data_IF_110780882772
#
_entry.id   IF_110780882772
#
_cell.length_a   1.000
_cell.length_b   1.000
_cell.length_c   1.000
_cell.angle_alpha   90.00
_cell.angle_beta   90.00
_cell.angle_gamma   90.00
#
_symmetry.space_group_name_H-M   'P 1'
#
loop_
_entity.id
_entity.type
_entity.pdbx_description
1 polymer ?
#
# COMPACT_ATOMS: atom_id res chain seq x y z
N UNK A 1 18.44 -7.30 4.39
CA UNK A 1 17.73 -6.97 3.22
C UNK A 1 17.23 -6.14 2.92
N UNK A 2 17.18 -4.70 2.26
CA UNK A 2 16.47 -3.41 1.82
C UNK A 2 15.17 -3.69 1.08
N UNK A 3 14.45 -3.61 1.83
CA UNK A 3 12.96 -3.73 1.32
C UNK A 3 12.50 -2.14 0.05
N UNK A 4 11.85 -2.12 -0.59
CA UNK A 4 11.01 -1.20 -1.48
C UNK A 4 9.86 -0.69 -0.23
N UNK A 5 9.16 0.42 -0.92
CA UNK A 5 7.80 0.61 -0.80
C UNK A 5 6.92 0.72 -1.72
N UNK A 6 5.92 0.64 -1.93
CA UNK A 6 5.15 0.48 -2.89
C UNK A 6 3.98 1.41 -2.87
N UNK A 7 3.13 2.95 -3.11
CA UNK A 7 2.35 3.67 -3.04
C UNK A 7 1.37 3.33 -3.91
N UNK A 8 0.10 2.47 -3.31
CA UNK A 8 -1.07 2.85 -4.76
C UNK A 8 -2.03 3.98 -4.45
N UNK A 9 -1.64 5.22 -5.83
CA UNK A 9 -2.56 6.06 -5.81
C UNK A 9 -3.31 6.18 -6.57
N UNK A 10 -3.21 5.50 -7.55
CA UNK A 10 -4.20 4.98 -8.41
C UNK A 10 -5.95 4.89 -7.83
N UNK A 11 -6.82 5.08 -8.61
CA UNK A 11 -8.16 5.18 -8.46
C UNK A 11 -9.16 6.55 -8.46
N UNK A 12 -10.40 6.32 -9.33
CA UNK A 12 -11.43 7.29 -9.44
C UNK A 12 -12.19 7.18 -8.15
N UNK A 13 -11.68 8.08 -7.22
CA UNK A 13 -12.19 8.54 -6.04
C UNK A 13 -13.48 9.21 -6.06
N UNK A 14 -14.59 8.95 -6.40
CA UNK A 14 -15.83 8.85 -7.12
C UNK A 14 -16.51 9.05 -6.23
N UNK A 15 -16.46 8.54 -4.77
CA UNK A 15 -17.19 8.79 -3.21
C UNK A 15 -16.34 10.07 -2.95
N UNK A 16 -15.48 10.59 -2.80
CA UNK A 16 -14.36 11.63 -2.22
C UNK A 16 -14.82 12.65 -2.71
N UNK A 17 -15.43 12.73 -4.14
CA UNK A 17 -15.47 13.76 -4.93
C UNK A 17 -13.62 14.57 -5.30
N UNK A 18 -12.84 14.28 -4.32
CA UNK A 18 -11.49 14.92 -5.18
C UNK A 18 -10.77 13.58 -4.72
N UNK A 19 -9.27 13.89 -5.19
CA UNK A 19 -8.15 12.98 -5.03
C UNK A 19 -7.48 12.87 -3.49
N UNK A 20 -7.35 11.52 -3.28
CA UNK A 20 -7.59 11.14 -1.47
C UNK A 20 -5.80 11.53 -1.80
N UNK A 21 -4.75 11.87 -2.43
CA UNK A 21 -3.21 12.11 -2.81
C UNK A 21 -3.55 13.23 -1.67
N UNK A 22 -4.83 14.59 -1.83
CA UNK A 22 -4.55 15.54 -2.39
C UNK A 22 -5.02 16.08 -0.66
N UNK A 23 -5.61 15.05 0.09
CA UNK A 23 -6.34 15.52 1.25
C UNK A 23 -5.61 15.86 2.11
N UNK A 24 -6.17 17.13 2.69
CA UNK A 24 -5.38 17.68 4.16
C UNK A 24 -5.14 16.92 5.38
N UNK A 25 -4.18 16.64 5.85
CA UNK A 25 -4.31 15.86 6.75
C UNK A 25 -3.30 16.58 8.02
N UNK A 26 -3.32 16.97 8.70
CA UNK A 26 -2.43 18.04 9.84
C UNK A 26 -1.92 19.08 8.77
N UNK A 27 -0.46 19.16 9.14
CA UNK A 27 0.27 20.05 8.03
C UNK A 27 0.74 19.91 6.76
N UNK A 28 0.81 18.54 6.48
CA UNK A 28 0.98 17.57 4.74
C UNK A 28 -0.49 17.14 4.37
N UNK A 29 -0.72 16.84 3.26
CA UNK A 29 -1.53 15.64 2.89
C UNK A 29 -1.41 14.31 2.63
N UNK A 30 -2.55 13.45 2.70
CA UNK A 30 -2.31 11.83 2.44
C UNK A 30 -1.36 11.33 2.34
N UNK A 31 -0.99 11.76 0.64
CA UNK A 31 0.32 11.09 -0.19
C UNK A 31 1.60 11.51 0.78
N UNK A 32 1.77 12.93 1.02
CA UNK A 32 3.25 13.28 1.49
C UNK A 32 3.32 12.61 2.77
N UNK A 33 2.14 12.23 3.84
CA UNK A 33 1.79 11.48 4.85
C UNK A 33 2.63 10.01 4.83
N UNK A 34 1.94 9.11 4.27
CA UNK A 34 2.45 7.90 3.81
C UNK A 34 3.61 7.97 3.77
N UNK A 35 3.98 9.04 2.12
CA UNK A 35 5.81 8.86 1.72
C UNK A 35 6.78 8.99 2.97
N UNK A 36 6.21 10.05 3.97
CA UNK A 36 7.07 10.24 4.79
C UNK A 36 7.22 9.41 6.04
N UNK A 37 6.11 9.07 6.56
CA UNK A 37 6.34 7.69 7.50
C UNK A 37 7.09 6.19 6.74
N UNK A 38 6.65 5.90 5.68
CA UNK A 38 7.43 4.89 4.79
C UNK A 38 8.77 4.74 4.75
N UNK A 39 9.20 5.95 4.34
CA UNK A 39 10.58 6.85 4.17
C UNK A 39 11.75 6.41 5.26
N UNK A 40 10.76 6.11 6.36
CA UNK A 40 11.69 5.93 7.91
C UNK A 40 12.07 3.98 8.00
N UNK A 41 11.37 2.97 6.60
CA UNK A 41 11.06 1.73 6.90
C UNK A 41 12.19 1.06 6.03
N UNK A 42 11.74 1.54 4.54
CA UNK A 42 11.54 1.25 3.38
C UNK A 42 12.43 2.06 2.00
N UNK A 43 13.35 1.77 1.82
CA UNK A 43 13.80 2.16 0.29
C UNK A 43 14.67 1.40 -0.77
N UNK A 44 14.26 1.95 -2.14
CA UNK A 44 13.50 2.87 -2.71
C UNK A 44 11.60 2.50 -2.09
N UNK A 45 11.82 4.28 -2.42
CA UNK A 45 9.63 4.30 -2.50
C UNK A 45 9.50 4.88 -4.03
N UNK A 46 8.49 4.10 -4.21
CA UNK A 46 7.27 4.24 -5.52
C UNK A 46 5.99 4.47 -5.44
N UNK A 47 5.83 5.70 -5.97
CA UNK A 47 4.50 5.96 -6.08
C UNK A 47 3.87 5.56 -7.47
N UNK A 48 2.53 4.66 -7.57
CA UNK A 48 2.00 4.35 -8.63
C UNK A 48 0.61 4.98 -8.87
N UNK A 49 0.40 5.93 -9.68
CA UNK A 49 -0.50 6.71 -10.18
C UNK A 49 -1.09 6.75 -11.08
N UNK A 50 -2.88 7.14 -11.35
CA UNK A 50 -3.21 6.96 -12.54
C UNK A 50 -2.42 8.14 -13.29
N UNK A 51 -2.51 8.10 -14.88
CA UNK A 51 -1.98 8.43 -15.59
C UNK A 51 -2.88 10.52 -16.08
N UNK A 52 -2.14 11.27 -15.88
CA UNK A 52 -2.74 12.41 -15.71
C UNK A 52 -3.33 13.13 -14.20
N UNK A 53 -3.17 12.04 -13.41
CA UNK A 53 -3.22 12.10 -11.53
C UNK A 53 -2.27 13.35 -11.26
N UNK A 54 -2.94 14.20 -10.55
CA UNK A 54 -2.41 15.63 -9.89
C UNK A 54 -1.97 14.82 -8.39
N UNK A 55 -0.72 15.15 -7.91
CA UNK A 55 -0.03 14.41 -7.15
C UNK A 55 0.44 16.24 -6.27
N UNK A 56 1.26 15.47 -5.14
CA UNK A 56 1.81 16.89 -4.23
C UNK A 56 2.77 16.59 -4.66
N UNK A 57 3.87 17.49 -4.67
CA UNK A 57 5.61 17.49 -4.17
C UNK A 57 5.73 16.79 -3.40
N UNK A 58 6.78 15.22 -3.64
CA UNK A 58 7.56 14.79 -3.04
C UNK A 58 8.51 14.69 -2.08
N UNK A 59 9.42 16.60 -2.48
CA UNK A 59 10.55 16.46 -2.29
C UNK A 59 11.63 15.65 -2.74
N UNK A 60 11.57 14.66 -3.70
CA UNK A 60 12.24 13.55 -4.51
C UNK A 60 12.50 12.68 -3.54
N UNK A 61 11.86 12.03 -2.27
CA UNK A 61 11.46 11.06 -1.06
C UNK A 61 11.29 9.65 -2.08
N UNK A 62 9.79 9.86 -3.49
CA UNK A 62 9.55 8.76 -3.86
C UNK A 62 9.83 8.75 -5.43
N UNK A 63 9.80 7.58 -6.59
CA UNK A 63 9.93 7.97 -7.52
C UNK A 63 8.47 7.74 -7.93
N UNK A 64 8.07 8.50 -9.36
CA UNK A 64 6.32 8.55 -9.61
C UNK A 64 6.30 8.01 -11.05
N UNK A 65 5.92 7.01 -10.88
CA UNK A 65 5.53 6.17 -12.13
C UNK A 65 4.11 6.02 -12.12
N UNK A 66 3.49 6.06 -13.48
CA UNK A 66 1.70 6.02 -14.22
C UNK A 66 1.69 4.96 -14.29
N UNK A 67 0.09 3.97 -14.29
CA UNK A 67 -0.13 2.77 -14.69
C UNK A 67 -0.46 2.80 -16.17
N UNK A 68 0.03 1.51 -16.50
CA UNK A 68 0.28 1.39 -18.13
C UNK A 68 -0.99 1.27 -18.51
N UNK A 69 -2.09 1.20 -18.20
CA UNK A 69 -3.31 1.34 -18.48
C UNK A 69 -4.33 1.84 -17.64
N UNK A 70 -5.17 2.77 -17.81
CA UNK A 70 -6.12 3.34 -17.02
C UNK A 70 -7.18 2.08 -16.30
N UNK A 71 -7.57 2.41 -15.33
CA UNK A 71 -8.54 1.42 -14.56
C UNK A 71 -8.26 -0.12 -14.65
N UNK A 72 -7.31 -0.55 -15.03
CA UNK A 72 -6.70 -1.78 -14.48
C UNK A 72 -6.87 -2.48 -13.05
N UNK A 73 -6.91 -1.50 -12.09
CA UNK A 73 -7.11 -1.52 -11.03
C UNK A 73 -5.58 -1.80 -10.17
N UNK A 74 -6.00 -2.45 -8.93
CA UNK A 74 -4.83 -2.70 -8.19
C UNK A 74 -3.60 -3.60 -8.33
N UNK A 75 -4.33 -4.81 -9.38
CA UNK A 75 -2.80 -5.72 -9.78
C UNK A 75 -1.81 -4.64 -10.87
N UNK A 76 -2.52 -3.91 -11.56
CA UNK A 76 -1.70 -3.04 -12.43
C UNK A 76 -0.42 -2.41 -11.75
N UNK A 77 -0.88 -1.37 -10.82
CA UNK A 77 -0.41 -0.33 -9.90
C UNK A 77 1.29 -1.45 -9.26
N UNK A 78 0.60 -2.97 -9.03
CA UNK A 78 1.42 -3.38 -7.93
C UNK A 78 2.83 -4.50 -8.88
N UNK A 79 2.11 -4.84 -10.57
CA UNK A 79 3.02 -5.25 -11.08
C UNK A 79 4.31 -4.13 -11.12
N UNK A 80 3.26 -2.84 -12.06
CA UNK A 80 4.05 -1.50 -12.41
C UNK A 80 5.29 -0.95 -11.24
N UNK A 81 4.74 -1.34 -9.99
CA UNK A 81 5.82 -0.97 -8.71
C UNK A 81 6.56 -1.83 -8.78
N UNK A 82 6.79 -3.31 -8.85
CA UNK A 82 7.33 -4.33 -8.31
C UNK A 82 8.62 -4.48 -9.35
N UNK A 83 8.03 -4.39 -10.77
CA UNK A 83 8.97 -4.01 -11.81
C UNK A 83 10.36 -3.18 -11.83
N UNK A 84 9.81 -1.86 -11.11
CA UNK A 84 10.30 -0.45 -10.66
C UNK A 84 11.76 -0.55 -9.24
N UNK A 85 11.19 -2.06 -9.03
CA UNK A 85 12.38 -1.89 -7.66
C UNK A 85 13.76 -2.52 -8.43
N UNK A 86 14.76 -2.12 -7.83
CA UNK A 86 15.97 -2.39 -8.16
C UNK A 86 16.27 -3.72 -7.86
N UNK A 87 17.38 -4.28 -9.16
CA UNK A 87 17.24 -5.81 -9.17
C UNK A 87 17.99 -6.30 -7.88
N UNK A 88 18.62 -5.36 -7.05
CA UNK A 88 19.17 -6.79 -5.97
C UNK A 88 18.45 -6.50 -4.73
N UNK A 89 17.04 -5.56 -4.65
CA UNK A 89 16.03 -5.92 -3.97
C UNK A 89 14.39 -6.48 -4.49
N UNK A 90 14.69 -7.94 -2.98
CA UNK A 90 13.77 -9.13 -2.91
C UNK A 90 12.21 -8.77 -2.91
N UNK A 91 12.09 -7.67 -2.05
CA UNK A 91 10.78 -7.43 -1.42
C UNK A 91 10.16 -5.69 -1.32
N UNK A 92 9.30 -5.87 -1.40
CA UNK A 92 8.63 -4.54 -1.16
C UNK A 92 7.67 -4.32 -0.18
N UNK A 93 7.03 -3.59 0.65
CA UNK A 93 5.84 -3.63 1.40
C UNK A 93 4.90 -2.14 0.49
N UNK A 94 3.53 -3.00 0.36
CA UNK A 94 2.39 -1.68 -0.62
C UNK A 94 1.29 -1.68 0.17
N UNK A 95 1.02 -0.44 -0.02
CA UNK A 95 -0.35 0.44 0.56
C UNK A 95 -0.62 1.28 -0.13
N UNK A 96 -1.82 1.02 0.10
CA UNK A 96 -2.61 2.86 -0.51
C UNK A 96 -2.22 3.76 -0.16
N UNK A 97 -2.31 5.20 -0.61
CA UNK A 97 -2.37 6.53 -0.34
C UNK A 97 -3.56 7.21 0.79
N UNK A 98 -3.82 6.23 1.53
CA UNK A 98 -5.19 6.39 2.39
C UNK A 98 -5.50 5.28 3.79
N UNK A 99 -4.04 5.31 4.08
CA UNK A 99 -3.75 4.66 5.37
C UNK A 99 -3.18 5.84 6.41
N UNK A 100 -3.57 7.07 6.93
CA UNK A 100 -2.86 8.10 7.72
C UNK A 100 -2.28 7.54 8.61
N UNK A 101 -2.40 6.32 9.37
CA UNK A 101 -2.26 5.99 10.51
C UNK A 101 -1.66 4.59 10.34
N UNK A 102 -0.93 4.57 9.75
CA UNK A 102 0.30 3.36 9.14
C UNK A 102 1.47 3.47 9.98
N UNK A 103 1.40 2.47 11.05
CA UNK A 103 2.79 2.56 11.92
C UNK A 103 3.99 2.15 11.39
N UNK A 104 4.95 2.43 11.56
CA UNK A 104 6.23 1.74 11.02
C UNK A 104 7.02 0.60 11.86
N UNK A 105 6.36 0.40 13.02
CA UNK A 105 6.59 -0.63 13.44
C UNK A 105 5.70 -2.49 13.08
N UNK A 106 5.06 -1.55 12.47
CA UNK A 106 3.63 -2.76 11.75
C UNK A 106 4.31 -3.09 10.34
N UNK A 107 4.89 -2.36 9.55
CA UNK A 107 5.58 -2.66 8.54
C UNK A 107 6.85 -3.45 8.34
N UNK A 108 7.33 -2.90 9.78
CA UNK A 108 8.54 -3.99 10.08
C UNK A 108 8.55 -5.48 10.24
N UNK A 109 7.42 -5.48 10.88
CA UNK A 109 7.02 -6.67 10.93
C UNK A 109 6.44 -7.38 10.39
N UNK A 110 5.52 -6.96 9.09
CA UNK A 110 4.88 -7.49 7.91
C UNK A 110 6.17 -8.06 7.33
N UNK A 111 6.93 -7.50 6.84
CA UNK A 111 8.32 -7.59 6.18
C UNK A 111 8.86 -8.51 6.66
N UNK A 112 9.21 -8.53 8.05
CA UNK A 112 9.97 -9.63 8.45
C UNK A 112 8.91 -11.53 8.75
N UNK A 113 7.85 -10.77 8.70
CA UNK A 113 6.96 -11.97 8.11
C UNK A 113 7.17 -12.39 6.74
N UNK A 114 7.11 -12.04 6.03
CA UNK A 114 7.62 -12.48 4.22
C UNK A 114 8.46 -13.91 4.41
N UNK A 115 9.24 -13.97 4.60
CA UNK A 115 10.33 -15.18 4.48
C UNK A 115 10.20 -15.53 3.50
N UNK A 116 10.12 -16.64 3.55
CA UNK A 116 10.05 -17.84 1.53
C UNK A 116 8.49 -17.49 1.21
N UNK A 117 7.61 -17.14 1.45
CA UNK A 117 6.30 -16.51 1.11
C UNK A 117 6.51 -15.50 0.50
N UNK A 118 5.52 -16.11 -1.13
CA UNK A 118 5.00 -14.91 -1.93
C UNK A 118 4.76 -13.70 -1.45
N UNK A 119 3.81 -13.52 -0.32
CA UNK A 119 2.88 -12.12 0.32
C UNK A 119 2.94 -13.16 1.64
N UNK A 120 3.26 -11.63 2.75
CA UNK A 120 2.90 -11.91 4.00
C UNK A 120 1.86 -10.50 4.28
N UNK A 121 0.51 -10.65 4.65
CA UNK A 121 -0.73 -10.36 4.37
C UNK A 121 -1.17 -10.52 5.69
N UNK A 122 -1.39 -9.04 6.04
CA UNK A 122 -2.27 -9.57 7.42
C UNK A 122 -3.92 -9.70 7.33
N UNK A 123 -4.43 -10.21 7.81
CA UNK A 123 -6.29 -10.97 8.01
C UNK A 123 -6.90 -10.33 9.20
N UNK A 124 -7.31 -9.51 9.09
CA UNK A 124 -8.35 -9.42 10.19
C UNK A 124 -10.10 -8.75 9.78
N UNK A 125 -10.60 -9.67 10.64
CA UNK A 125 -12.33 -9.55 10.40
C UNK A 125 -12.68 -11.03 9.67
N UNK A 126 -11.80 -11.76 9.22
CA UNK A 126 -11.92 -12.68 8.12
C UNK A 126 -11.48 -12.02 6.93
N UNK A 127 -11.21 -10.68 6.72
CA UNK A 127 -10.53 -10.35 5.19
C UNK A 127 -8.98 -9.77 5.36
N UNK A 128 -8.35 -10.14 4.22
CA UNK A 128 -7.27 -9.98 3.90
C UNK A 128 -7.23 -8.35 3.81
N UNK A 129 -6.03 -7.87 3.54
CA UNK A 129 -5.35 -6.68 3.38
C UNK A 129 -4.56 -6.87 2.54
N UNK A 130 -4.67 -6.71 1.60
CA UNK A 130 -3.51 -6.77 0.07
C UNK A 130 -3.04 -5.98 -0.24
N UNK A 131 -3.46 -4.35 0.52
CA UNK A 131 -2.84 -2.88 -0.18
C UNK A 131 -2.51 -2.70 1.38
N UNK A 132 -1.96 -3.60 2.38
CA UNK A 132 -0.90 -3.02 3.54
C UNK A 132 -0.11 -4.53 4.03
N UNK A 133 0.36 -5.33 2.62
CA UNK A 133 0.99 -6.43 2.82
C UNK A 133 2.76 -6.20 2.13
N UNK A 134 3.47 -7.06 2.72
CA UNK A 134 4.72 -7.20 1.80
C UNK A 134 5.09 -8.63 1.07
N UNK A 135 5.14 -8.40 -0.40
CA UNK A 135 5.42 -8.85 -1.36
C UNK A 135 6.56 -9.31 -1.78
N UNK A 136 7.29 -10.56 -2.17
CA UNK A 136 8.42 -10.79 -2.77
C UNK A 136 8.44 -10.71 -4.39
N UNK A 137 9.59 -10.36 -5.10
CA UNK A 137 9.28 -9.64 -5.88
C UNK A 137 9.16 -10.86 -7.15
N UNK A 138 9.47 -12.35 -6.42
CA UNK A 138 9.02 -13.43 -7.14
C UNK A 138 7.57 -13.47 -7.67
N UNK A 139 6.80 -13.06 -6.78
CA UNK A 139 5.16 -12.49 -7.01
C UNK A 139 4.98 -11.91 -8.84
N UNK A 140 5.89 -11.45 -9.35
CA UNK A 140 5.58 -10.79 -10.75
C UNK A 140 5.42 -11.65 -11.76
N UNK A 141 5.55 -12.95 -11.92
CA UNK A 141 5.12 -14.37 -12.83
C UNK A 141 4.07 -14.32 -12.74
N UNK A 142 3.12 -14.55 -11.09
CA UNK A 142 2.16 -14.72 -11.10
C UNK A 142 0.92 -13.70 -11.45
N UNK A 143 1.35 -12.55 -11.37
CA UNK A 143 0.90 -11.07 -11.31
C UNK A 143 0.80 -11.02 -13.23
N UNK A 144 1.58 -11.28 -14.02
CA UNK A 144 1.94 -10.91 -15.33
C UNK A 144 0.35 -11.78 -16.09
N UNK A 145 0.88 -13.51 -15.40
CA UNK A 145 -0.37 -14.49 -15.91
C UNK A 145 -1.66 -14.33 -15.31
N UNK A 146 -1.66 -13.88 -14.17
CA UNK A 146 -3.26 -12.84 -13.62
C UNK A 146 -3.96 -12.50 -14.79
N UNK A 147 -2.70 -10.70 -14.85
CA UNK A 147 -3.55 -10.03 -15.86
C UNK A 147 -4.11 -9.89 -16.67
N UNK A 148 -3.11 -10.60 -17.61
CA UNK A 148 -3.42 -11.64 -18.76
C UNK A 148 -4.46 -12.37 -19.24
N UNK A 149 -5.24 -12.82 -17.97
CA UNK A 149 -6.31 -13.75 -18.00
C UNK A 149 -7.20 -12.48 -17.93
N UNK A 150 -7.27 -11.48 -17.98
CA UNK A 150 -8.35 -10.50 -17.24
C UNK A 150 -8.89 -10.27 -15.88
N UNK A 151 -8.37 -11.38 -14.90
CA UNK A 151 -8.39 -10.54 -13.76
C UNK A 151 -8.36 -9.40 -13.17
N UNK A 152 -8.85 -8.86 -12.40
CA UNK A 152 -8.51 -7.87 -11.52
C UNK A 152 -8.47 -7.25 -10.04
N UNK A 153 -8.96 -8.53 -9.12
CA UNK A 153 -9.30 -8.53 -8.21
C UNK A 153 -7.81 -9.06 -7.11
N UNK A 154 -7.16 -8.51 -6.43
CA UNK A 154 -6.23 -8.49 -5.46
C UNK A 154 -6.40 -9.94 -4.55
N UNK A 155 -7.96 -9.69 -4.44
CA UNK A 155 -8.19 -11.30 -3.27
C UNK A 155 -7.89 -12.79 -4.63
N UNK A 156 -8.01 -12.55 -5.71
CA UNK A 156 -7.82 -13.89 -6.39
C UNK A 156 -6.36 -13.92 -6.52
N UNK A 157 -5.17 -12.79 -6.49
CA UNK A 157 -3.74 -13.11 -6.62
C UNK A 157 -3.63 -13.61 -5.28
N UNK A 158 -4.34 -13.10 -3.95
CA UNK A 158 -4.03 -13.62 -2.53
C UNK A 158 -4.46 -15.22 -2.52
N UNK A 159 -5.26 -15.53 -3.19
CA UNK A 159 -5.78 -16.73 -2.88
C UNK A 159 -4.84 -18.14 -3.90
N UNK A 160 -4.12 -17.37 -4.89
CA UNK A 160 -3.29 -18.14 -6.39
C UNK A 160 -1.68 -18.52 -6.02
N UNK A 161 -1.41 -17.23 -4.68
CA UNK A 161 -0.06 -17.50 -4.42
C UNK A 161 0.77 -18.04 -2.88
N UNK A 162 1.24 -18.54 -3.10
CA UNK A 162 2.23 -18.94 -1.33
C UNK A 162 2.38 -17.78 -0.14
N UNK A 163 0.77 -17.73 0.36
CA UNK A 163 0.92 -16.52 1.18
C UNK A 163 1.25 -17.24 2.66
N UNK A 164 1.49 -16.00 3.66
CA UNK A 164 1.87 -16.15 5.00
C UNK A 164 0.65 -14.99 5.79
N UNK A 165 -0.33 -15.93 6.10
CA UNK A 165 -1.42 -14.84 7.03
C UNK A 165 -0.65 -14.69 8.30
N UNK A 166 -1.36 -13.29 8.35
CA UNK A 166 -0.32 -12.60 9.38
C UNK A 166 -1.66 -12.09 10.35
N UNK A 167 -1.92 -12.65 11.46
CA UNK A 167 -3.30 -12.41 12.61
C UNK A 167 -3.06 -11.66 13.23
N UNK A 168 -4.33 -10.77 14.12
CA UNK A 168 -4.22 -9.69 14.99
C UNK A 168 -3.24 -10.09 16.48
N UNK A 169 -3.08 -11.25 16.79
CA UNK A 169 -2.20 -11.22 17.98
C UNK A 169 -0.77 -11.00 17.68
N UNK A 170 -0.15 -11.14 16.27
CA UNK A 170 0.83 -11.12 15.30
C UNK A 170 1.80 -9.38 15.78
N UNK A 171 0.70 -8.75 15.87
CA UNK A 171 1.01 -7.44 15.93
C UNK A 171 0.24 -6.39 16.82
N UNK A 172 -0.51 -6.88 18.14
CA UNK A 172 -1.44 -6.47 18.68
C UNK A 172 -0.68 -5.99 20.04
N UNK A 173 0.77 -6.13 20.34
CA UNK A 173 1.64 -5.32 20.97
C UNK A 173 2.29 -3.96 20.15
N UNK A 174 2.09 -3.80 18.80
CA UNK A 174 3.06 -2.66 17.96
C UNK A 174 1.39 -2.01 17.75
N UNK A 175 0.37 -2.16 17.50
CA UNK A 175 -0.82 -1.56 16.90
C UNK A 175 -2.09 -2.06 17.11
N UNK A 176 -2.39 -2.13 18.63
CA UNK A 176 -3.42 -3.02 19.41
C UNK A 176 -4.90 -2.37 18.39
N UNK A 177 -4.81 -1.76 17.85
CA UNK A 177 -6.10 -1.05 17.29
C UNK A 177 -6.25 -1.17 15.85
N UNK A 178 -5.87 -1.86 14.94
CA UNK A 178 -5.52 -2.01 14.21
C UNK A 178 -5.12 -1.08 12.72
N UNK A 179 -4.72 0.30 13.53
CA UNK A 179 -4.57 1.15 12.53
C UNK A 179 -4.30 1.74 11.44
N UNK A 180 -3.15 0.55 11.39
CA UNK A 180 -2.81 0.47 9.87
C UNK A 180 -3.23 -0.34 8.98
N UNK A 181 -4.50 -0.95 9.07
CA UNK A 181 -5.27 -1.24 8.19
C UNK A 181 -6.65 -0.31 8.24
N UNK A 182 -6.91 1.05 8.96
CA UNK A 182 -7.63 1.74 8.77
C UNK A 182 -7.73 2.76 7.18
N UNK A 183 -8.57 2.23 6.26
CA UNK A 183 -8.14 2.96 4.71
C UNK A 183 -9.92 4.06 4.92
N UNK A 184 -9.18 5.29 4.50
CA UNK A 184 -10.53 6.68 4.38
C UNK A 184 -11.04 5.93 3.30
N UNK A 185 -12.18 5.36 3.14
CA UNK A 185 -12.77 5.20 1.91
C UNK A 185 -13.90 6.44 1.77
N UNK A 186 -14.81 6.98 2.72
CA UNK A 186 -15.74 8.18 2.64
C UNK A 186 -15.30 9.29 3.17
N UNK A 187 -15.97 10.48 3.12
CA UNK A 187 -15.78 11.46 3.44
C UNK A 187 -15.82 11.46 5.06
N UNK A 188 -16.51 10.72 5.68
CA UNK A 188 -17.25 10.48 7.39
C UNK A 188 -16.13 9.66 7.70
N UNK A 189 -14.82 8.53 7.09
CA UNK A 189 -13.86 8.00 7.91
C UNK A 189 -12.75 9.26 7.67
N UNK A 190 -12.78 9.93 6.81
CA UNK A 190 -12.29 11.19 7.09
C UNK A 190 -12.13 12.18 7.97
N UNK A 191 -12.89 12.74 8.08
CA UNK A 191 -13.78 13.43 9.38
C UNK A 191 -13.49 12.52 10.80
N UNK A 192 -13.54 11.32 10.92
CA UNK A 192 -13.47 10.57 11.74
C UNK A 192 -11.69 10.38 12.17
N UNK A 193 -11.15 10.25 11.05
CA UNK A 193 -9.56 10.08 11.38
C UNK A 193 -8.85 11.97 11.42
N UNK A 194 -9.34 12.74 11.14
CA UNK A 194 -9.01 14.34 11.20
C UNK A 194 -8.92 14.22 12.79
N UNK A 195 -10.18 14.16 13.57
CA UNK A 195 -10.76 14.39 14.67
C UNK A 195 -9.58 13.22 16.00
N UNK A 196 -9.56 12.51 15.10
CA UNK A 196 -8.43 11.54 15.78
C UNK A 196 -7.13 11.78 15.94
N UNK A 197 -6.61 12.55 14.72
CA UNK A 197 -5.10 12.76 14.99
C UNK A 197 -5.10 14.47 15.52
N UNK A 198 -6.32 15.07 15.63
CA UNK A 198 -6.15 16.20 16.07
C UNK A 198 -5.86 15.90 17.67
N UNK A 199 -5.75 14.62 18.18
CA UNK A 199 -6.15 14.15 19.96
C UNK A 199 -4.71 13.37 19.72
N UNK A 200 -3.59 12.93 19.34
CA UNK A 200 -2.46 12.79 19.50
C UNK A 200 -1.85 13.59 19.72
#
# INVERSE_FOLDING_TARGET
MQSAGIILCGGKSKRMGCSKALLPFGDEVLLQRIVRILSEVVHPLIVVASPGQNLPDLCNRAQILYDRQPDYGPLEGLATGLQAIPENTTSAFVTGCDTPFINPLFIDRILALLADYQVSVPKADGRYHPLCAAYSRNVLTNLETIIDSGERRMGFLIESIRKREVLPFEWNDIDPHSKSLCNLNTPEDYATALKEFDTL
#
